data_IF_651574389481
#
_entry.id   IF_651574389481
#
_cell.length_a   1.000
_cell.length_b   1.000
_cell.length_c   1.000
_cell.angle_alpha   90.00
_cell.angle_beta   90.00
_cell.angle_gamma   90.00
#
_symmetry.space_group_name_H-M   'P 1'
#
loop_
_entity.id
_entity.type
_entity.pdbx_description
1 polymer ?
#
# COMPACT_ATOMS: atom_id res chain seq x y z
N UNK A 1 4.65 11.42 -17.73
CA UNK A 1 4.27 10.57 -15.96
C UNK A 1 4.39 9.09 -16.13
N UNK A 2 4.79 8.56 -15.24
CA UNK A 2 5.02 7.15 -15.83
C UNK A 2 5.39 6.42 -14.06
N UNK A 3 5.48 5.27 -14.00
CA UNK A 3 5.41 4.33 -13.07
C UNK A 3 6.66 3.87 -13.52
N UNK A 4 7.64 3.77 -11.79
CA UNK A 4 8.85 3.59 -12.10
C UNK A 4 9.39 2.87 -10.88
N UNK A 5 10.53 1.86 -11.12
CA UNK A 5 11.25 1.61 -9.88
C UNK A 5 11.86 2.47 -8.80
N UNK A 6 11.76 2.24 -7.78
CA UNK A 6 12.14 2.75 -6.29
C UNK A 6 13.44 2.79 -6.57
N UNK A 7 14.64 3.73 -6.21
CA UNK A 7 16.16 3.54 -5.97
C UNK A 7 15.86 4.14 -4.71
N UNK A 8 17.53 3.89 -3.95
CA UNK A 8 17.73 4.18 -2.84
C UNK A 8 18.29 6.02 -2.45
N UNK A 9 17.81 6.08 -3.93
CA UNK A 9 17.86 8.01 -3.78
C UNK A 9 16.66 8.62 -3.57
N UNK A 10 15.09 8.11 -3.93
CA UNK A 10 14.04 8.28 -3.82
C UNK A 10 13.54 7.96 -2.27
N UNK A 11 14.22 7.34 -1.17
CA UNK A 11 13.44 6.67 -0.03
C UNK A 11 12.96 8.12 0.80
N UNK A 12 13.70 8.76 0.69
CA UNK A 12 13.29 9.86 1.50
C UNK A 12 11.73 10.75 0.87
N UNK A 13 11.34 10.53 -0.54
CA UNK A 13 10.06 11.20 -0.75
C UNK A 13 8.91 9.52 -0.52
N UNK A 14 9.71 8.57 -0.73
CA UNK A 14 8.91 6.99 -0.35
C UNK A 14 8.32 7.15 1.05
N UNK A 15 9.39 7.16 2.01
CA UNK A 15 8.63 8.14 3.32
C UNK A 15 7.70 8.76 3.67
N UNK A 16 7.94 10.23 2.66
CA UNK A 16 6.81 11.36 2.93
C UNK A 16 5.63 10.98 2.52
N UNK A 17 5.52 10.11 0.92
CA UNK A 17 4.24 9.71 0.52
C UNK A 17 3.76 9.05 0.93
N UNK A 18 4.16 8.16 2.08
CA UNK A 18 3.56 7.04 2.79
C UNK A 18 2.86 7.53 3.72
N UNK A 19 3.96 8.17 4.24
CA UNK A 19 3.32 9.03 5.77
C UNK A 19 1.93 9.81 5.56
N UNK A 20 1.95 10.27 4.26
CA UNK A 20 1.08 11.82 4.01
C UNK A 20 -0.20 11.11 3.64
N UNK A 21 0.24 9.49 2.70
CA UNK A 21 -0.99 9.69 2.47
C UNK A 21 -2.09 8.67 2.80
N UNK A 22 -1.36 7.45 4.37
CA UNK A 22 -2.03 7.01 5.50
C UNK A 22 -2.15 7.65 6.47
N UNK A 23 -1.81 9.01 7.09
CA UNK A 23 -1.68 10.10 7.51
C UNK A 23 -3.71 10.50 7.82
N UNK A 24 -4.32 10.25 6.09
CA UNK A 24 -5.47 10.77 6.15
C UNK A 24 -6.13 9.54 6.66
N UNK A 25 -6.14 8.76 6.36
CA UNK A 25 -6.76 7.33 6.93
C UNK A 25 -6.40 7.62 8.47
N UNK A 26 -5.66 7.32 9.35
CA UNK A 26 -4.93 7.98 11.03
C UNK A 26 -6.11 8.85 10.80
N UNK A 27 -6.33 10.35 10.44
CA UNK A 27 -6.89 11.04 11.38
C UNK A 27 -8.88 10.83 11.08
N UNK A 28 -9.06 9.81 9.93
CA UNK A 28 -10.38 9.24 9.64
C UNK A 28 -10.96 8.96 10.87
N UNK A 29 -10.29 7.27 11.50
CA UNK A 29 -10.62 6.68 12.19
C UNK A 29 -9.91 6.46 13.40
N UNK A 30 -10.03 7.88 13.98
CA UNK A 30 -8.73 8.09 15.10
C UNK A 30 -7.59 7.13 15.41
N UNK A 31 -7.08 7.12 14.67
CA UNK A 31 -5.91 5.81 14.34
C UNK A 31 -4.48 6.89 15.11
N UNK A 32 -3.97 6.74 16.44
CA UNK A 32 -2.62 7.84 17.15
C UNK A 32 -1.85 7.25 16.86
N UNK A 33 -0.49 7.39 17.49
CA UNK A 33 1.20 7.05 17.91
C UNK A 33 0.94 6.59 19.18
N UNK A 34 -0.19 6.69 20.01
CA UNK A 34 -0.59 6.45 21.08
C UNK A 34 -0.96 4.60 20.97
N UNK A 35 -2.10 4.96 20.31
CA UNK A 35 -3.09 3.64 20.03
C UNK A 35 -2.50 2.52 19.01
N UNK A 36 -1.65 3.27 18.15
CA UNK A 36 -1.27 2.36 16.93
C UNK A 36 -0.08 2.49 16.65
N UNK A 37 1.28 2.67 17.10
CA UNK A 37 2.54 3.07 16.64
C UNK A 37 2.87 2.28 15.90
N UNK A 38 1.94 1.06 15.36
CA UNK A 38 3.12 0.21 14.65
C UNK A 38 2.23 -0.05 13.14
N UNK A 39 1.01 1.41 12.80
CA UNK A 39 0.47 1.86 11.64
C UNK A 39 0.83 2.89 10.61
N UNK A 40 1.14 2.19 9.75
CA UNK A 40 1.62 2.71 8.66
C UNK A 40 2.53 3.97 8.24
N UNK A 41 1.25 4.67 9.19
CA UNK A 41 1.73 6.13 8.95
C UNK A 41 2.86 6.88 10.23
N UNK A 42 2.66 6.05 10.98
CA UNK A 42 3.40 5.83 12.55
C UNK A 42 5.10 5.06 12.33
N UNK A 43 5.11 4.23 11.71
CA UNK A 43 6.13 3.15 11.77
C UNK A 43 6.94 3.27 10.52
N UNK A 44 6.59 4.26 9.29
CA UNK A 44 7.25 3.97 8.31
C UNK A 44 8.62 5.04 8.03
N UNK A 45 9.51 4.48 8.37
CA UNK A 45 10.76 5.57 8.38
C UNK A 45 11.81 4.77 6.97
N UNK A 46 12.87 5.78 6.79
CA UNK A 46 13.90 5.40 5.66
C UNK A 46 14.43 4.23 6.17
N UNK A 47 14.79 3.90 7.63
CA UNK A 47 15.34 2.33 7.74
C UNK A 47 13.94 1.34 7.51
N UNK A 48 12.72 1.51 7.67
CA UNK A 48 11.84 0.72 7.41
C UNK A 48 11.99 0.78 6.38
N UNK A 49 11.93 1.14 5.08
CA UNK A 49 11.84 1.14 3.60
C UNK A 49 13.14 0.30 3.21
N UNK A 50 14.26 0.43 3.84
CA UNK A 50 15.53 0.02 3.31
C UNK A 50 15.66 -1.64 3.66
N UNK A 51 14.91 -2.13 4.48
CA UNK A 51 15.06 -3.21 5.20
C UNK A 51 13.95 -3.90 4.30
N UNK A 52 13.05 -3.36 4.05
CA UNK A 52 12.03 -3.80 2.56
C UNK A 52 13.13 -4.02 1.33
N UNK A 53 13.11 -3.40 1.36
CA UNK A 53 14.25 -3.37 0.18
C UNK A 53 15.29 -4.40 0.10
N UNK A 54 16.22 -4.33 1.24
CA UNK A 54 17.89 -4.85 1.22
C UNK A 54 17.19 -6.88 1.44
N UNK A 55 16.37 -6.69 2.83
CA UNK A 55 16.02 -7.66 3.10
C UNK A 55 15.02 -8.85 2.87
N UNK A 56 13.68 -7.98 2.70
CA UNK A 56 12.58 -8.63 1.97
C UNK A 56 12.23 -8.56 0.62
N UNK A 57 13.67 -8.10 0.16
CA UNK A 57 13.44 -7.56 -1.31
C UNK A 57 12.31 -7.52 -2.06
N UNK A 58 11.73 -6.57 -1.41
CA UNK A 58 10.17 -6.50 -2.11
C UNK A 58 10.64 -5.45 -3.02
N UNK A 59 9.78 -5.99 -4.47
CA UNK A 59 9.70 -4.52 -5.54
C UNK A 59 9.28 -3.37 -4.85
N UNK A 60 9.32 -2.30 -5.58
CA UNK A 60 8.79 -1.32 -5.24
C UNK A 60 8.56 0.20 -6.41
N UNK A 61 7.50 0.49 -6.50
CA UNK A 61 7.04 1.26 -7.54
C UNK A 61 6.59 2.62 -7.25
N UNK A 62 6.78 3.42 -7.93
CA UNK A 62 6.16 4.63 -7.42
C UNK A 62 5.69 5.49 -9.25
N UNK A 63 4.53 5.91 -9.18
CA UNK A 63 3.88 6.90 -9.99
C UNK A 63 4.72 8.24 -10.24
N UNK A 64 4.97 9.08 -11.22
CA UNK A 64 5.90 10.21 -10.71
C UNK A 64 5.77 11.08 -12.46
N UNK A 65 5.00 12.07 -11.67
CA UNK A 65 5.02 13.49 -12.58
C UNK A 65 5.32 14.60 -12.35
N UNK A 66 6.31 14.88 -13.53
CA UNK A 66 7.17 16.59 -13.86
C UNK A 66 8.05 16.08 -12.26
N UNK A 67 8.87 14.53 -12.23
CA UNK A 67 9.91 14.08 -11.46
C UNK A 67 9.39 14.08 -9.91
N UNK A 68 7.99 14.92 -9.58
CA UNK A 68 7.80 14.33 -8.49
C UNK A 68 7.26 13.03 -8.19
N UNK A 69 7.35 12.39 -6.94
CA UNK A 69 6.46 11.23 -6.24
C UNK A 69 5.20 11.21 -6.22
N UNK A 70 4.09 10.93 -6.63
CA UNK A 70 2.75 11.33 -6.22
C UNK A 70 1.82 10.07 -5.81
N UNK A 71 2.72 8.80 -5.71
CA UNK A 71 1.84 7.67 -5.22
C UNK A 71 2.90 6.84 -5.63
N UNK A 72 2.53 5.64 -4.70
CA UNK A 72 3.77 4.41 -4.43
C UNK A 72 3.21 2.81 -4.08
N UNK A 73 3.72 1.98 -4.44
CA UNK A 73 3.18 0.46 -3.76
C UNK A 73 4.32 -0.47 -3.65
N UNK A 74 4.28 -1.77 -2.69
CA UNK A 74 5.21 -2.52 -2.93
C UNK A 74 4.91 -3.72 -3.27
N UNK A 75 4.87 -4.77 -3.08
CA UNK A 75 5.03 -6.33 -3.40
C UNK A 75 5.57 -6.91 -2.40
N UNK A 76 4.90 -7.74 -1.40
CA UNK A 76 5.69 -8.87 -0.69
C UNK A 76 5.53 -10.69 -1.81
N UNK A 77 6.26 -10.97 -2.51
CA UNK A 77 5.99 -12.45 -3.12
C UNK A 77 6.29 -12.83 -2.06
N UNK A 78 5.57 -14.17 -2.11
CA UNK A 78 6.42 -15.65 -1.31
C UNK A 78 5.17 -16.52 -2.15
N UNK A 79 5.95 -17.68 -2.82
CA UNK A 79 5.63 -18.62 -3.43
C UNK A 79 5.02 -17.96 -4.82
N UNK A 80 3.60 -18.58 -5.30
CA UNK A 80 2.96 -17.93 -6.42
C UNK A 80 1.77 -17.23 -5.48
N UNK A 81 1.97 -16.38 -4.45
CA UNK A 81 1.42 -14.89 -3.79
C UNK A 81 2.31 -14.09 -3.61
N UNK A 82 1.49 -12.91 -3.86
CA UNK A 82 2.04 -11.70 -3.39
C UNK A 82 0.85 -10.63 -2.28
N UNK A 83 1.62 -10.09 -1.44
CA UNK A 83 0.37 -8.89 -0.97
C UNK A 83 1.25 -7.68 -1.01
N UNK A 84 0.27 -7.24 -1.34
CA UNK A 84 0.33 -5.76 -1.93
C UNK A 84 0.51 -4.97 -1.24
N UNK A 85 1.82 -4.03 -0.42
CA UNK A 85 1.96 -3.21 0.68
C UNK A 85 1.53 -1.83 -0.02
N UNK A 86 1.06 -1.20 1.25
CA UNK A 86 1.08 0.53 1.17
C UNK A 86 0.99 1.56 0.10
N UNK A 87 0.18 0.89 -0.84
CA UNK A 87 -0.28 1.75 -2.34
C UNK A 87 -1.05 2.75 -1.26
N UNK A 88 -0.58 3.67 -1.59
CA UNK A 88 -1.02 5.08 -1.25
C UNK A 88 -0.75 6.42 -2.44
N UNK A 89 -1.61 7.17 -2.75
CA UNK A 89 -1.38 8.27 -3.48
C UNK A 89 -1.43 9.93 -2.43
N UNK A 90 -0.76 10.72 -3.03
CA UNK A 90 -0.68 11.81 -1.98
C UNK A 90 -2.29 12.50 -2.02
N UNK A 91 -2.89 12.80 -0.78
CA UNK A 91 -3.86 13.59 -1.29
C UNK A 91 -4.11 14.62 -2.40
N UNK A 92 -3.90 15.25 -2.30
CA UNK A 92 -3.87 16.29 -3.81
C UNK A 92 -3.44 16.04 -4.91
N UNK A 93 -2.99 14.65 -4.98
CA UNK A 93 -3.20 13.91 -6.43
C UNK A 93 -4.31 12.98 -6.51
N UNK A 94 -5.46 12.51 -5.39
CA UNK A 94 -6.36 11.65 -5.17
C UNK A 94 -7.35 12.13 -6.38
N UNK A 95 -8.31 11.05 -6.86
CA UNK A 95 -9.43 10.80 -7.91
C UNK A 95 -8.84 11.50 -9.46
N UNK A 96 -7.76 10.84 -9.65
CA UNK A 96 -7.09 11.27 -11.05
C UNK A 96 -6.75 10.47 -11.84
N UNK A 97 -7.09 9.17 -11.22
CA UNK A 97 -7.14 7.49 -11.77
C UNK A 97 -5.38 7.46 -11.41
N UNK A 98 -4.80 7.88 -10.69
CA UNK A 98 -3.13 7.19 -9.91
C UNK A 98 -3.60 5.84 -9.46
N UNK A 99 -4.50 5.48 -8.23
CA UNK A 99 -4.28 5.02 -7.71
C UNK A 99 -4.55 3.75 -8.88
N UNK A 100 -5.55 3.71 -9.31
CA UNK A 100 -5.99 2.71 -10.03
C UNK A 100 -5.03 2.50 -11.17
N UNK A 101 -4.04 3.15 -11.63
CA UNK A 101 -2.88 3.00 -11.90
C UNK A 101 -1.63 2.05 -11.84
N UNK A 102 -1.37 2.70 -10.32
CA UNK A 102 -1.05 1.77 -9.57
C UNK A 102 -1.33 0.41 -9.40
N UNK A 103 -2.52 -0.03 -9.09
CA UNK A 103 -2.90 -1.05 -8.77
C UNK A 103 -3.24 -1.84 -10.09
N UNK A 104 -3.70 -1.14 -11.33
CA UNK A 104 -3.24 -1.96 -12.54
C UNK A 104 -1.78 -2.50 -12.39
N UNK A 105 -0.72 -1.82 -12.67
CA UNK A 105 0.36 -1.65 -12.68
C UNK A 105 1.26 -2.83 -11.33
N UNK A 106 0.34 -3.14 -10.46
CA UNK A 106 1.18 -3.96 -9.29
C UNK A 106 0.63 -5.27 -10.18
N UNK A 107 -1.05 -5.36 -10.32
CA UNK A 107 -1.20 -6.78 -10.96
C UNK A 107 -0.43 -7.42 -11.80
N UNK A 108 -0.18 -6.31 -13.00
CA UNK A 108 0.96 -6.69 -14.11
C UNK A 108 2.18 -7.73 -13.36
N UNK A 109 2.71 -6.86 -12.88
CA UNK A 109 3.90 -7.20 -12.34
C UNK A 109 3.88 -8.02 -11.48
N UNK A 110 2.76 -8.28 -10.33
CA UNK A 110 2.74 -9.65 -9.92
C UNK A 110 2.69 -11.10 -10.65
N UNK A 111 1.56 -10.73 -11.84
CA UNK A 111 1.96 -11.88 -12.94
C UNK A 111 3.04 -11.92 -13.63
N UNK A 112 4.12 -11.09 -13.87
CA UNK A 112 4.96 -11.77 -14.47
C UNK A 112 5.47 -11.96 -13.35
N UNK A 113 6.09 -12.13 -12.41
CA UNK A 113 6.84 -12.44 -11.10
C UNK A 113 6.47 -14.09 -10.55
N UNK A 114 5.21 -14.48 -11.60
CA UNK A 114 4.73 -15.72 -11.47
C UNK A 114 3.42 -16.32 -10.31
N UNK A 115 3.26 -14.70 -9.75
CA UNK A 115 2.19 -14.67 -8.41
C UNK A 115 0.40 -15.34 -9.48
N UNK A 116 -0.24 -16.09 -8.59
CA UNK A 116 -1.64 -16.08 -8.98
C UNK A 116 -2.48 -15.90 -8.11
N UNK A 117 -2.11 -14.92 -7.01
CA UNK A 117 -3.01 -14.24 -5.99
C UNK A 117 -2.59 -13.43 -4.98
N UNK A 118 -3.04 -12.13 -5.31
CA UNK A 118 -3.05 -10.99 -4.90
C UNK A 118 -3.98 -10.63 -3.49
N UNK A 119 -2.86 -10.48 -2.07
CA UNK A 119 -3.55 -10.54 -1.36
C UNK A 119 -3.14 -8.82 -0.55
N UNK A 120 -3.92 -8.42 0.29
CA UNK A 120 -4.17 -7.08 0.97
C UNK A 120 -4.65 -6.64 2.25
N UNK A 121 -4.69 -5.80 2.97
CA UNK A 121 -5.24 -5.71 4.27
C UNK A 121 -5.76 -4.17 3.98
N UNK A 122 -6.69 -4.13 4.43
CA UNK A 122 -7.47 -2.39 4.77
C UNK A 122 -7.75 -2.83 6.46
N UNK A 123 -7.86 -1.22 6.62
CA UNK A 123 -8.85 -0.89 8.19
C UNK A 123 -10.50 -1.07 7.78
N UNK A 124 -10.83 -2.06 8.56
CA UNK A 124 -12.02 -2.67 7.65
C UNK A 124 -13.57 -1.83 7.88
N UNK A 125 -13.07 -1.09 8.87
CA UNK A 125 -14.16 0.39 9.05
C UNK A 125 -14.03 1.41 7.89
N UNK A 126 -13.16 1.11 6.81
CA UNK A 126 -12.99 2.20 5.56
C UNK A 126 -13.56 1.52 4.65
N UNK A 127 -15.09 1.63 4.65
CA UNK A 127 -16.17 0.86 3.59
C UNK A 127 -16.00 1.31 2.44
N UNK A 128 -15.34 2.54 2.13
CA UNK A 128 -15.39 3.37 0.64
C UNK A 128 -13.57 2.76 0.01
N UNK A 129 -13.31 2.28 1.13
CA UNK A 129 -11.49 1.71 0.28
C UNK A 129 -12.13 0.24 0.27
N UNK A 130 -12.54 -0.44 1.11
CA UNK A 130 -13.29 -1.71 0.76
C UNK A 130 -14.21 -1.67 -0.71
N UNK A 131 -15.04 -0.86 -0.84
CA UNK A 131 -15.57 -0.91 -2.41
C UNK A 131 -14.91 -1.02 -3.33
N UNK A 132 -13.62 0.08 -3.45
CA UNK A 132 -12.74 0.63 -4.71
C UNK A 132 -11.74 -0.55 -4.56
N UNK A 133 -11.44 -1.66 -3.75
CA UNK A 133 -10.80 -2.66 -4.36
C UNK A 133 -11.92 -4.15 -5.11
N UNK A 134 -13.09 -4.23 -4.14
CA UNK A 134 -13.87 -4.79 -4.53
C UNK A 134 -14.38 -4.46 -6.01
N UNK A 135 -14.46 -3.38 -6.70
CA UNK A 135 -14.49 -2.45 -7.84
C UNK A 135 -13.59 -3.45 -8.78
N UNK A 136 -12.27 -3.62 -8.39
CA UNK A 136 -11.66 -4.28 -9.32
C UNK A 136 -11.21 -5.82 -9.54
N UNK A 137 -12.83 -6.41 -8.27
CA UNK A 137 -12.25 -8.08 -8.71
C UNK A 137 -11.57 -8.34 -7.30
N UNK A 138 -11.76 -7.81 -6.49
CA UNK A 138 -11.44 -8.07 -4.68
C UNK A 138 -12.34 -8.63 -4.14
N UNK A 139 -12.44 -9.70 -3.81
CA UNK A 139 -12.87 -11.00 -2.53
C UNK A 139 -12.17 -10.52 -1.17
N UNK A 140 -13.63 -9.78 -0.04
CA UNK A 140 -13.10 -10.16 0.76
C UNK A 140 -13.66 -11.71 1.65
N UNK A 141 -11.96 -11.66 2.51
CA UNK A 141 -11.78 -13.22 2.87
C UNK A 141 -12.29 -13.06 4.38
N UNK A 142 -12.32 -12.29 5.48
CA UNK A 142 -12.32 -12.08 6.85
C UNK A 142 -11.65 -10.96 7.45
N UNK A 143 -11.99 -10.90 8.69
CA UNK A 143 -11.00 -9.97 9.37
C UNK A 143 -10.65 -10.51 10.61
N UNK A 144 -9.51 -9.59 11.40
CA UNK A 144 -8.85 -10.09 12.48
C UNK A 144 -8.47 -8.63 13.45
N UNK A 145 -9.14 -8.77 14.60
CA UNK A 145 -8.57 -8.06 16.00
C UNK A 145 -7.83 -7.94 16.31
N UNK A 146 -6.75 -7.02 15.97
CA UNK A 146 -5.92 -7.39 16.93
C UNK A 146 -5.39 -6.10 18.00
N UNK A 147 -4.93 -7.17 19.32
CA UNK A 147 -4.59 -6.12 20.02
C UNK A 147 -3.94 -4.83 20.34
N UNK A 148 -2.75 -5.02 19.47
CA UNK A 148 -1.97 -3.44 19.46
C UNK A 148 -2.74 -2.78 18.58
N UNK A 149 -3.67 -2.96 17.99
CA UNK A 149 -4.43 -2.04 16.71
C UNK A 149 -5.92 -1.55 17.25
N UNK A 150 -6.36 -0.40 17.33
CA UNK A 150 -7.53 0.18 17.45
C UNK A 150 -9.03 -0.42 16.65
N UNK A 151 -8.52 -0.82 15.51
CA UNK A 151 -9.32 -0.81 14.64
C UNK A 151 -9.47 -2.44 14.33
N UNK A 152 -10.09 -2.98 13.66
CA UNK A 152 -10.14 -4.29 12.87
C UNK A 152 -9.59 -4.18 11.23
N UNK A 153 -8.80 -5.46 11.18
CA UNK A 153 -7.81 -5.75 9.92
C UNK A 153 -8.69 -6.09 9.08
N UNK A 154 -9.04 -6.12 7.75
CA UNK A 154 -10.22 -6.58 6.85
C UNK A 154 -9.09 -7.31 5.87
N UNK A 155 -9.18 -7.98 5.28
CA UNK A 155 -8.39 -9.07 4.34
C UNK A 155 -9.39 -9.13 2.90
N UNK A 156 -8.56 -9.31 1.99
CA UNK A 156 -9.14 -9.23 0.62
C UNK A 156 -7.87 -9.92 -0.20
N UNK A 157 -8.29 -10.25 -1.21
CA UNK A 157 -7.64 -11.19 -1.80
C UNK A 157 -8.74 -11.10 -3.43
N UNK A 158 -7.68 -11.39 -4.91
CA UNK A 158 -7.48 -11.56 -5.92
C UNK A 158 -7.21 -12.58 -6.60
N UNK A 159 -7.60 -13.19 -7.65
CA UNK A 159 -7.25 -14.10 -8.79
C UNK A 159 -6.87 -13.43 -9.85
N UNK A 160 -4.94 -13.44 -9.80
CA UNK A 160 -4.64 -12.71 -11.13
C UNK A 160 -4.20 -13.12 -12.31
#
# INVERSE_FOLDING_TARGET
MSIRAIGYDNIPECVEVIKTGFMTVAKQFDITPENAPAFTAYATDEAKIRYWMDEQKRPMYGFYEDGKLLGYYNLMVKDEECELGSLCVLPESRHKGIGEELLNDSIKRARELGCKIMKLSIVEENKVLRKWYESFGFIHTGTVKYDFFPFTCGYLEKNI
#
